data_IF_490405603625
#
_entry.id   IF_490405603625
#
_cell.length_a   1.000
_cell.length_b   1.000
_cell.length_c   1.000
_cell.angle_alpha   90.00
_cell.angle_beta   90.00
_cell.angle_gamma   90.00
#
_symmetry.space_group_name_H-M   'P 1'
#
loop_
_entity.id
_entity.type
_entity.pdbx_description
1 polymer ?
#
# COMPACT_ATOMS: atom_id res chain seq x y z
N UNK A 1 4.65 7.80 -16.74
CA UNK A 1 3.69 6.98 -16.27
C UNK A 1 2.49 7.38 -17.60
N UNK A 2 2.62 7.34 -18.92
CA UNK A 2 1.01 7.25 -19.63
C UNK A 2 0.28 5.66 -19.21
N UNK A 3 0.16 5.22 -17.84
CA UNK A 3 -0.89 4.29 -18.63
C UNK A 3 -2.08 4.52 -17.91
N UNK A 4 -2.50 3.52 -18.95
CA UNK A 4 -4.32 4.12 -18.80
C UNK A 4 -4.98 3.54 -17.40
N UNK A 5 -5.45 4.59 -17.00
CA UNK A 5 -6.21 4.26 -15.81
C UNK A 5 -6.56 2.67 -15.67
N UNK A 6 -7.44 2.33 -16.50
CA UNK A 6 -8.21 0.62 -16.43
C UNK A 6 -6.67 -0.17 -16.66
N UNK A 7 -6.17 -0.62 -16.98
CA UNK A 7 -4.57 -1.23 -17.11
C UNK A 7 -4.16 -1.23 -15.70
N UNK A 8 -3.67 -0.07 -14.95
CA UNK A 8 -3.38 0.00 -13.53
C UNK A 8 -4.09 -0.43 -12.87
N UNK A 9 -5.63 0.30 -12.60
CA UNK A 9 -6.02 -0.65 -11.79
C UNK A 9 -6.35 -2.04 -12.03
N UNK A 10 -6.58 -3.18 -12.90
CA UNK A 10 -6.80 -4.47 -13.32
C UNK A 10 -5.20 -5.19 -12.92
N UNK A 11 -4.20 -4.32 -12.76
CA UNK A 11 -3.23 -4.96 -12.03
C UNK A 11 -3.24 -4.69 -11.16
N UNK A 12 -3.63 -3.89 -10.65
CA UNK A 12 -3.36 -3.75 -8.76
C UNK A 12 -4.41 -4.65 -7.97
N UNK A 13 -5.75 -4.82 -8.60
CA UNK A 13 -6.79 -5.63 -8.49
C UNK A 13 -6.34 -7.79 -8.66
N UNK A 14 -5.53 -7.52 -9.44
CA UNK A 14 -5.11 -9.21 -9.80
C UNK A 14 -4.38 -9.34 -8.96
N UNK A 15 -3.21 -8.40 -8.28
CA UNK A 15 -2.14 -8.50 -7.32
C UNK A 15 -3.16 -8.83 -6.14
N UNK A 16 -4.04 -8.06 -5.73
CA UNK A 16 -4.56 -8.53 -4.42
C UNK A 16 -5.28 -9.94 -4.70
N UNK A 17 -6.24 -10.58 -5.99
CA UNK A 17 -6.67 -11.72 -5.82
C UNK A 17 -5.20 -12.52 -6.00
N UNK A 18 -4.37 -12.47 -6.70
CA UNK A 18 -3.34 -13.48 -6.40
C UNK A 18 -2.76 -13.99 -5.14
N UNK A 19 -2.49 -12.70 -4.42
CA UNK A 19 -1.77 -12.62 -2.89
C UNK A 19 -3.05 -13.17 -1.87
N UNK A 20 -4.08 -12.96 -1.78
CA UNK A 20 -5.43 -13.91 -1.52
C UNK A 20 -5.06 -15.50 -2.07
N UNK A 21 -5.39 -15.74 -3.09
CA UNK A 21 -4.80 -17.25 -3.35
C UNK A 21 -3.41 -17.97 -3.45
N UNK A 22 -2.97 -17.26 -2.19
CA UNK A 22 -1.64 -17.39 -0.99
C UNK A 22 -0.32 -17.44 -2.62
N UNK A 23 -0.27 -16.54 -3.35
CA UNK A 23 0.65 -16.20 -4.42
C UNK A 23 1.18 -14.76 -3.72
N UNK A 24 2.46 -15.40 -3.60
CA UNK A 24 4.01 -13.97 -2.90
C UNK A 24 3.67 -13.27 -4.50
N UNK A 25 3.32 -11.66 -3.76
CA UNK A 25 3.26 -10.76 -5.57
C UNK A 25 3.86 -9.87 -5.06
N UNK A 26 4.90 -8.99 -6.27
CA UNK A 26 4.98 -7.40 -6.04
C UNK A 26 5.35 -7.20 -7.52
N UNK A 27 4.43 -6.15 -7.62
CA UNK A 27 4.24 -5.07 -9.24
C UNK A 27 5.33 -4.23 -8.72
N UNK A 28 5.74 -4.14 -9.99
CA UNK A 28 7.05 -2.60 -9.88
C UNK A 28 7.02 -1.93 -11.42
N UNK A 29 6.93 -1.22 -11.53
CA UNK A 29 6.85 0.15 -12.84
C UNK A 29 8.46 0.44 -13.10
N UNK A 30 9.26 0.00 -12.11
CA UNK A 30 10.79 0.79 -11.80
C UNK A 30 10.95 1.72 -11.21
N UNK A 31 9.85 2.93 -10.85
CA UNK A 31 9.46 3.87 -10.30
C UNK A 31 9.01 3.85 -8.78
N UNK A 32 7.90 2.68 -9.32
CA UNK A 32 7.27 2.53 -8.23
C UNK A 32 6.90 1.32 -7.60
N UNK A 33 6.66 1.02 -6.13
CA UNK A 33 6.24 -0.66 -5.65
C UNK A 33 4.89 -0.90 -5.29
N UNK A 34 4.04 -1.84 -5.41
CA UNK A 34 2.39 -2.34 -5.47
C UNK A 34 3.00 -3.74 -4.70
N UNK A 35 2.86 -4.04 -3.52
CA UNK A 35 2.41 -4.77 -2.59
C UNK A 35 1.11 -5.33 -1.70
N UNK A 36 0.45 -6.47 -2.06
CA UNK A 36 -0.49 -6.81 -1.47
C UNK A 36 -0.55 -6.88 0.22
N UNK A 37 -1.32 -6.22 0.58
CA UNK A 37 -1.61 -6.49 2.47
C UNK A 37 -2.58 -7.44 2.37
N UNK A 38 -2.29 -8.61 3.19
CA UNK A 38 -2.74 -9.51 4.12
C UNK A 38 -3.48 -9.61 5.30
N UNK A 39 -4.31 -9.65 5.66
CA UNK A 39 -4.68 -9.98 7.17
C UNK A 39 -3.54 -10.19 8.05
N UNK A 40 -3.43 -9.54 9.34
CA UNK A 40 -1.93 -10.15 9.54
C UNK A 40 -0.93 -8.59 9.82
N UNK A 41 0.34 -9.20 10.03
CA UNK A 41 1.36 -7.90 10.12
C UNK A 41 2.39 -8.57 8.89
N UNK A 42 3.11 -6.82 8.47
CA UNK A 42 3.89 -6.45 7.10
C UNK A 42 5.01 -5.58 7.61
N UNK A 43 5.89 -5.97 6.90
CA UNK A 43 6.95 -4.89 7.51
C UNK A 43 8.26 -4.55 6.77
N UNK A 44 8.23 -3.23 6.01
CA UNK A 44 8.66 -3.00 4.99
C UNK A 44 10.23 -2.04 5.49
N UNK A 45 11.60 -2.06 4.65
CA UNK A 45 12.71 -1.46 4.26
C UNK A 45 12.75 -0.21 3.67
N UNK A 46 11.74 0.02 3.15
CA UNK A 46 12.21 1.71 2.35
C UNK A 46 12.39 2.68 3.19
N UNK A 47 13.25 3.29 2.82
CA UNK A 47 14.15 4.72 3.32
C UNK A 47 13.09 5.54 3.51
N UNK A 48 13.64 6.13 4.51
CA UNK A 48 13.02 7.55 5.23
C UNK A 48 12.32 8.55 3.87
N UNK A 49 11.36 9.30 4.08
CA UNK A 49 10.89 10.08 3.25
C UNK A 49 10.49 9.63 2.18
N UNK A 50 10.33 8.14 2.24
CA UNK A 50 9.59 7.80 0.71
C UNK A 50 8.37 8.00 0.81
N UNK A 51 7.65 8.30 -0.04
CA UNK A 51 6.02 8.35 -0.27
C UNK A 51 5.20 6.80 -0.62
N UNK A 52 4.17 6.63 0.16
CA UNK A 52 3.13 5.61 0.49
C UNK A 52 1.84 5.99 0.38
N UNK A 53 0.92 5.17 0.04
CA UNK A 53 -0.29 4.77 -0.20
C UNK A 53 -0.89 3.32 0.44
N UNK A 54 -1.79 3.34 1.53
CA UNK A 54 -2.77 2.05 1.37
C UNK A 54 -3.50 2.18 0.90
N UNK A 55 -3.92 1.76 -0.19
CA UNK A 55 -5.08 1.51 -0.98
C UNK A 55 -5.91 0.42 -0.96
N UNK A 56 -7.26 0.53 -0.32
CA UNK A 56 -8.45 -0.31 0.16
C UNK A 56 -8.87 -0.47 -0.85
N UNK A 57 -8.96 -1.86 -1.20
CA UNK A 57 -10.36 -2.79 -2.01
C UNK A 57 -11.18 -3.20 -1.56
N UNK A 58 -11.43 -2.88 -0.05
CA UNK A 58 -12.78 -3.10 0.48
C UNK A 58 -12.97 -2.28 1.84
N UNK A 59 -13.68 -2.41 2.20
CA UNK A 59 -13.83 -1.65 4.21
C UNK A 59 -12.49 -2.54 4.69
N UNK A 60 -11.83 -1.60 5.22
CA UNK A 60 -10.49 -2.10 6.41
C UNK A 60 -11.25 -2.04 7.43
N UNK A 61 -10.68 -3.00 8.75
CA UNK A 61 -10.86 -2.83 9.69
C UNK A 61 -9.50 -2.85 10.57
N UNK A 62 -9.39 -2.53 11.59
CA UNK A 62 -7.95 -2.74 12.50
C UNK A 62 -7.24 -2.41 11.62
N UNK A 63 -7.00 -1.51 10.97
CA UNK A 63 -5.90 -0.82 10.20
C UNK A 63 -4.79 -0.14 11.33
N UNK A 64 -3.21 -0.56 11.30
CA UNK A 64 -2.57 0.18 12.38
C UNK A 64 -1.23 0.33 11.05
N UNK A 65 -0.81 1.26 11.39
CA UNK A 65 0.77 1.89 10.61
C UNK A 65 1.27 2.81 11.77
N UNK A 66 2.38 1.82 11.52
CA UNK A 66 3.55 2.45 12.16
C UNK A 66 4.90 2.13 11.28
N UNK A 67 6.08 3.12 11.73
CA UNK A 67 7.38 3.91 10.81
C UNK A 67 6.81 4.85 9.70
N UNK A 68 5.84 5.94 9.93
CA UNK A 68 5.07 6.87 9.36
C UNK A 68 5.55 7.98 9.68
N UNK A 69 5.03 8.81 9.23
CA UNK A 69 5.22 10.59 9.13
C UNK A 69 3.58 10.46 10.51
N UNK A 70 2.51 9.98 9.48
CA UNK A 70 0.90 9.97 10.06
C UNK A 70 0.70 8.41 10.35
N UNK A 71 0.93 8.13 11.29
CA UNK A 71 0.72 7.16 11.56
C UNK A 71 -0.95 6.79 12.23
N UNK A 72 -1.18 5.76 11.72
CA UNK A 72 -2.25 5.10 12.52
C UNK A 72 -2.48 3.90 13.27
N UNK A 73 -3.66 4.15 14.72
CA UNK A 73 -3.85 2.99 15.18
C UNK A 73 -5.31 2.13 15.54
N UNK A 74 -5.39 0.96 15.07
CA UNK A 74 -6.65 0.01 15.02
C UNK A 74 -7.75 0.61 13.95
N UNK A 75 -7.33 1.83 13.37
CA UNK A 75 -8.41 2.80 12.38
C UNK A 75 -9.56 2.03 11.47
N UNK A 76 -10.91 2.06 11.46
CA UNK A 76 -11.62 1.80 10.31
C UNK A 76 -11.22 2.80 9.03
N UNK A 77 -11.46 2.14 8.27
CA UNK A 77 -11.11 3.23 6.67
C UNK A 77 -12.07 2.14 5.96
N UNK A 78 -13.42 3.08 5.16
CA UNK A 78 -14.18 2.62 4.15
C UNK A 78 -13.77 2.99 3.20
N UNK A 79 -14.29 1.94 1.70
CA UNK A 79 -13.78 1.46 0.65
C UNK A 79 -14.06 3.17 0.14
N UNK A 80 -13.35 3.25 -0.60
CA UNK A 80 -12.90 4.70 -1.46
C UNK A 80 -12.44 5.83 -0.34
N UNK A 81 -11.95 5.89 0.76
CA UNK A 81 -11.55 6.11 1.69
C UNK A 81 -10.33 7.34 1.00
N UNK A 82 -10.14 8.64 1.77
CA UNK A 82 -8.68 8.85 1.24
C UNK A 82 -7.90 9.01 2.32
N UNK A 83 -8.03 8.32 3.61
CA UNK A 83 -7.41 8.16 5.32
C UNK A 83 -5.96 8.22 4.70
N UNK A 84 -5.61 7.01 4.03
CA UNK A 84 -4.31 6.24 3.88
C UNK A 84 -3.75 6.48 2.68
N UNK A 85 -3.75 7.82 1.84
CA UNK A 85 -3.88 8.56 0.76
C UNK A 85 -2.17 9.09 1.21
N UNK A 86 -0.89 8.83 0.40
CA UNK A 86 -0.18 10.03 0.39
C UNK A 86 0.91 10.18 1.88
N UNK A 87 1.21 9.02 2.57
CA UNK A 87 1.78 9.16 3.48
C UNK A 87 3.73 8.85 3.34
N UNK A 88 4.36 9.14 4.37
CA UNK A 88 5.49 9.06 4.08
C UNK A 88 6.32 8.04 5.21
N UNK A 89 7.15 7.65 5.16
CA UNK A 89 8.17 6.39 5.95
C UNK A 89 8.78 7.35 7.24
N UNK A 90 8.70 7.02 7.88
CA UNK A 90 9.84 7.59 9.51
C UNK A 90 10.07 6.22 9.95
N UNK A 91 11.01 6.49 9.46
CA UNK A 91 11.94 4.63 10.53
C UNK A 91 11.03 3.33 10.00
N UNK A 92 11.52 2.92 10.41
CA UNK A 92 10.86 0.95 10.00
C UNK A 92 8.99 0.80 9.35
N UNK A 93 9.09 1.04 8.68
CA UNK A 93 7.68 1.10 8.28
C UNK A 93 6.95 -0.29 8.33
N UNK A 94 5.88 -0.31 9.31
CA UNK A 94 5.07 -1.46 9.91
C UNK A 94 3.68 -1.44 9.09
N UNK A 95 2.67 -2.41 8.66
CA UNK A 95 1.34 -2.14 8.33
C UNK A 95 0.56 -3.10 9.11
N UNK A 96 -0.31 -3.22 9.83
CA UNK A 96 -0.86 -4.38 10.30
C UNK A 96 -2.52 -4.41 9.84
N UNK A 97 -3.52 -5.33 9.76
CA UNK A 97 -4.82 -5.55 8.86
C UNK A 97 -5.33 -6.64 9.69
N UNK A 98 -6.41 -6.53 10.31
CA UNK A 98 -7.16 -7.29 10.89
C UNK A 98 -8.12 -7.84 10.41
N UNK A 99 -9.11 -6.64 9.29
CA UNK A 99 -9.90 -7.52 7.63
C UNK A 99 -10.00 -6.36 6.77
N UNK A 100 -10.02 -7.03 5.56
CA UNK A 100 -9.91 -6.45 4.43
C UNK A 100 -9.61 -7.02 3.30
N UNK A 101 -8.92 -5.86 2.21
CA UNK A 101 -8.32 -6.32 1.30
C UNK A 101 -7.47 -4.64 1.15
N UNK A 102 -6.23 -4.91 0.67
CA UNK A 102 -5.49 -3.96 1.00
C UNK A 102 -4.09 -3.78 -0.07
N UNK A 103 -3.45 -2.79 -0.35
CA UNK A 103 -2.30 -3.34 -1.23
C UNK A 103 -1.72 -1.92 -0.76
N UNK A 104 -0.15 -1.79 -0.33
CA UNK A 104 0.70 -0.69 -0.26
C UNK A 104 1.41 -0.06 -1.58
N UNK A 105 1.42 1.09 -1.79
CA UNK A 105 1.80 1.53 -2.95
C UNK A 105 2.66 2.50 -2.87
N UNK A 106 3.84 2.26 -2.66
CA UNK A 106 5.36 2.76 -2.32
C UNK A 106 5.61 3.65 -3.46
N UNK A 107 6.87 4.81 -3.42
CA UNK A 107 7.70 5.46 -4.68
C UNK A 107 8.73 5.74 -3.99
N UNK A 108 9.69 3.82 -3.77
CA UNK A 108 11.28 4.11 -2.94
C UNK A 108 12.11 4.64 -4.23
N UNK A 109 11.86 5.51 -5.13
CA UNK A 109 12.75 6.16 -6.19
C UNK A 109 12.13 7.51 -6.21
N UNK A 110 12.64 8.55 -6.04
CA UNK A 110 12.76 9.99 -6.26
C UNK A 110 11.93 10.16 -7.92
N UNK A 111 10.75 10.75 -8.14
CA UNK A 111 10.62 11.09 -9.51
C UNK A 111 11.85 11.91 -10.50
N UNK A 112 12.35 11.65 -11.21
CA UNK A 112 13.17 12.82 -11.56
C UNK A 112 12.94 14.12 -11.72
N UNK A 113 13.52 14.75 -11.52
CA UNK A 113 13.15 16.63 -11.78
C UNK A 113 12.48 17.12 -13.17
N UNK A 114 11.46 16.95 -13.53
CA UNK A 114 10.82 18.02 -14.71
C UNK A 114 11.25 18.86 -15.13
#
# INVERSE_FOLDING_TARGET
LVLAADHASLHLALAVRLAEAGTTVLLTSGAQEGVPILPGKASFDYADSTLFSVLGFSDLSGLTVTGAKWPLDRVEVAFGSSLTISNEVKGRLGIALERGRALLLAHPYPLPES
#
